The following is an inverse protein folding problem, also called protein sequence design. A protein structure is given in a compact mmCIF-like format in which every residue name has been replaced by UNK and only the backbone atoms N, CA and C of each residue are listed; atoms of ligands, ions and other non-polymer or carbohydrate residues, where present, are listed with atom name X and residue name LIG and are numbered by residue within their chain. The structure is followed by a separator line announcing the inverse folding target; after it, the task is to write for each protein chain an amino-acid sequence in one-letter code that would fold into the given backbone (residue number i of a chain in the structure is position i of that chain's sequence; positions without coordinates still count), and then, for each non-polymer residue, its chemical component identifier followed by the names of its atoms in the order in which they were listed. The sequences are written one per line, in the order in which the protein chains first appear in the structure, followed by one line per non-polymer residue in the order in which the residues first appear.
data_IF_488195807543
#
_entry.id   IF_488195807543
#
_cell.length_a   1.000
_cell.length_b   1.000
_cell.length_c   1.000
_cell.angle_alpha   90.00
_cell.angle_beta   90.00
_cell.angle_gamma   90.00
#
_symmetry.space_group_name_H-M   'P 1'
#
loop_
_entity.id
_entity.type
_entity.pdbx_description
1 polymer ?
#
# COMPACT_ATOMS: atom_id res chain seq x y z
N UNK A 1 58.15 -15.62 19.57
CA UNK A 1 56.84 -14.73 19.75
C UNK A 1 56.07 -15.53 20.72
N UNK A 2 56.40 -15.65 22.29
CA UNK A 2 55.33 -15.92 23.10
C UNK A 2 53.95 -15.29 22.71
N UNK A 3 53.43 -16.49 22.78
CA UNK A 3 51.58 -15.94 22.95
C UNK A 3 51.51 -15.70 23.81
N UNK A 4 50.68 -14.63 24.11
CA UNK A 4 50.27 -14.13 25.08
C UNK A 4 48.73 -14.47 25.06
N UNK A 5 48.24 -15.58 26.05
CA UNK A 5 47.15 -16.15 25.97
C UNK A 5 46.46 -15.39 26.50
N UNK A 6 45.49 -14.87 25.66
CA UNK A 6 44.12 -13.99 26.90
C UNK A 6 43.60 -14.64 27.54
N UNK A 7 43.33 -13.69 28.69
CA UNK A 7 42.40 -14.59 29.84
C UNK A 7 40.58 -14.84 29.49
N UNK A 8 40.40 -15.60 30.34
CA UNK A 8 39.14 -16.13 30.08
C UNK A 8 37.63 -14.77 29.53
N UNK A 9 38.14 -13.44 30.68
CA UNK A 9 37.64 -12.72 31.46
C UNK A 9 37.35 -12.41 29.64
N UNK A 10 38.71 -11.64 29.21
CA UNK A 10 38.72 -11.41 27.48
C UNK A 10 38.13 -11.92 26.71
N UNK A 11 37.95 -13.23 26.46
CA UNK A 11 36.96 -14.13 25.54
C UNK A 11 35.49 -13.83 26.15
N UNK A 12 35.03 -13.81 27.49
CA UNK A 12 33.50 -13.36 27.39
C UNK A 12 33.29 -12.43 27.20
N UNK A 13 34.00 -11.57 27.60
CA UNK A 13 33.48 -9.89 27.08
C UNK A 13 33.29 -10.02 25.36
N UNK A 14 34.16 -10.14 24.79
CA UNK A 14 34.45 -10.57 23.45
C UNK A 14 33.03 -10.80 22.85
N UNK A 15 32.79 -12.11 23.40
CA UNK A 15 31.10 -13.01 22.64
C UNK A 15 30.39 -12.16 23.21
N UNK A 16 30.29 -11.65 24.48
CA UNK A 16 29.21 -11.07 25.42
C UNK A 16 29.25 -9.84 23.92
N UNK A 17 30.37 -8.96 23.77
CA UNK A 17 30.04 -7.84 22.58
C UNK A 17 29.36 -8.38 21.22
N UNK A 18 29.67 -9.44 20.69
CA UNK A 18 29.32 -9.83 19.53
C UNK A 18 27.78 -10.31 19.58
N UNK A 19 27.65 -10.60 20.66
CA UNK A 19 26.12 -11.09 21.01
C UNK A 19 25.21 -10.39 21.06
N UNK A 20 25.57 -8.94 21.41
CA UNK A 20 24.70 -7.74 21.89
C UNK A 20 24.73 -6.93 20.17
N UNK A 21 25.95 -6.92 19.91
CA UNK A 21 25.97 -6.24 18.29
C UNK A 21 24.78 -7.18 17.41
N UNK A 22 25.27 -8.63 17.41
CA UNK A 22 24.26 -9.84 16.50
C UNK A 22 22.82 -9.19 16.67
N UNK A 23 22.14 -9.08 18.24
CA UNK A 23 21.10 -8.91 19.13
C UNK A 23 20.55 -7.79 18.36
N UNK A 24 21.74 -6.47 18.13
CA UNK A 24 21.12 -5.03 17.85
C UNK A 24 20.75 -5.28 16.60
N UNK A 25 21.29 -5.55 15.85
CA UNK A 25 20.93 -5.95 14.28
C UNK A 25 19.81 -6.27 13.88
N UNK A 26 19.36 -8.00 14.67
CA UNK A 26 18.08 -8.50 15.11
C UNK A 26 17.01 -7.36 14.94
N UNK A 27 17.26 -6.93 16.29
CA UNK A 27 16.02 -5.78 16.75
C UNK A 27 15.15 -4.68 15.63
N UNK A 28 16.71 -4.39 15.36
CA UNK A 28 16.53 -2.99 14.25
C UNK A 28 16.16 -3.92 13.41
N UNK A 29 16.36 -4.56 12.40
CA UNK A 29 16.34 -4.80 11.26
C UNK A 29 14.21 -5.53 11.62
N UNK A 30 13.98 -5.93 12.43
CA UNK A 30 12.67 -6.30 12.57
C UNK A 30 12.03 -4.90 12.69
N UNK A 31 12.59 -3.78 13.63
CA UNK A 31 11.89 -2.93 13.26
C UNK A 31 11.39 -1.88 12.20
N UNK A 32 12.64 -2.12 11.48
CA UNK A 32 12.67 -1.50 9.87
C UNK A 32 11.60 -2.25 9.30
N UNK A 33 11.34 -3.63 9.13
CA UNK A 33 10.54 -4.52 8.20
C UNK A 33 9.02 -3.94 8.84
N UNK A 34 8.75 -3.73 10.57
CA UNK A 34 7.21 -3.45 10.77
C UNK A 34 6.69 -2.27 10.40
N UNK A 35 8.16 -1.08 10.10
CA UNK A 35 7.89 0.27 9.98
C UNK A 35 7.69 0.12 8.26
N UNK A 36 8.10 -0.56 7.66
CA UNK A 36 8.06 -0.27 6.35
C UNK A 36 6.58 -0.82 5.64
N UNK A 37 6.14 -2.07 6.59
CA UNK A 37 4.81 -2.34 6.26
C UNK A 37 3.69 -1.54 6.98
N UNK A 38 4.24 -0.84 7.35
CA UNK A 38 2.84 -0.28 8.47
C UNK A 38 2.69 1.02 7.73
N UNK A 39 3.84 1.83 7.23
CA UNK A 39 3.58 2.47 6.28
C UNK A 39 3.22 2.26 4.79
N UNK A 40 3.36 1.47 4.29
CA UNK A 40 2.67 0.46 2.77
C UNK A 40 0.85 0.57 3.20
N UNK A 41 0.98 0.01 4.10
CA UNK A 41 -0.80 -0.15 4.46
C UNK A 41 -1.40 1.31 4.97
N UNK A 42 -0.65 2.28 5.45
CA UNK A 42 -1.07 3.57 5.99
C UNK A 42 -1.37 4.45 4.45
N UNK A 43 -0.11 4.20 3.11
CA UNK A 43 -0.27 4.67 2.12
C UNK A 43 -1.66 4.35 1.23
N UNK A 44 -1.59 2.94 1.37
CA UNK A 44 -2.52 1.93 0.85
C UNK A 44 -4.34 2.19 1.26
N UNK A 45 -3.80 2.68 1.97
CA UNK A 45 -5.49 3.00 2.95
C UNK A 45 -5.76 4.68 2.38
N UNK A 46 -4.76 5.38 2.54
CA UNK A 46 -5.01 6.77 1.99
C UNK A 46 -5.54 6.72 0.39
N UNK A 47 -4.46 6.42 -0.38
CA UNK A 47 -5.11 6.12 -1.51
C UNK A 47 -6.48 5.75 -1.68
N UNK A 48 -6.46 4.62 -1.17
CA UNK A 48 -7.78 3.97 -1.08
C UNK A 48 -9.39 5.03 -0.70
N UNK A 49 -9.16 5.38 0.12
CA UNK A 49 -10.40 6.35 0.93
C UNK A 49 -10.32 7.58 -0.41
N UNK A 50 -9.01 8.16 -1.12
CA UNK A 50 -9.14 9.46 -1.78
C UNK A 50 -9.81 8.72 -3.22
N UNK A 51 -9.70 7.35 -3.47
CA UNK A 51 -10.51 7.11 -4.18
C UNK A 51 -11.60 6.52 -4.23
N UNK A 52 -11.75 5.86 -3.63
CA UNK A 52 -13.89 5.82 -3.03
C UNK A 52 -14.34 7.48 -2.81
N UNK A 53 -14.22 8.16 -1.89
CA UNK A 53 -14.55 9.33 -1.81
C UNK A 53 -14.75 10.35 -3.43
N UNK A 54 -13.46 9.81 -4.60
CA UNK A 54 -13.65 10.40 -5.46
C UNK A 54 -14.75 9.60 -6.40
N UNK A 55 -15.35 8.37 -6.22
CA UNK A 55 -15.97 7.67 -7.06
C UNK A 55 -17.48 8.24 -6.47
N UNK A 56 -17.68 8.09 -5.15
CA UNK A 56 -18.77 8.45 -4.48
C UNK A 56 -19.01 9.92 -5.05
N UNK A 57 -18.38 11.04 -5.14
CA UNK A 57 -18.50 11.83 -5.50
C UNK A 57 -18.92 12.54 -6.72
N UNK A 58 -18.18 11.53 -7.73
CA UNK A 58 -18.11 11.36 -9.31
C UNK A 58 -19.92 10.74 -9.39
N UNK A 59 -20.47 9.78 -8.89
CA UNK A 59 -21.71 9.10 -8.97
C UNK A 59 -22.46 9.97 -8.43
N UNK A 60 -22.68 10.80 -7.49
CA UNK A 60 -23.52 12.06 -6.74
C UNK A 60 -23.74 12.75 -7.80
N UNK A 61 -22.71 13.31 -8.64
CA UNK A 61 -22.81 14.55 -9.49
C UNK A 61 -23.24 14.00 -10.76
N UNK A 62 -22.91 12.61 -11.51
CA UNK A 62 -23.58 12.21 -12.32
C UNK A 62 -25.46 12.14 -12.19
N UNK A 63 -25.75 11.08 -10.65
CA UNK A 63 -27.15 11.06 -10.54
C UNK A 63 -27.80 12.31 -10.55
N UNK A 64 -27.03 13.01 -10.32
CA UNK A 64 -27.67 14.52 -9.94
C UNK A 64 -28.28 15.37 -11.73
N UNK A 65 -26.95 15.14 -12.37
CA UNK A 65 -26.82 16.22 -13.44
C UNK A 65 -27.05 15.64 -14.81
N UNK A 66 -27.40 14.12 -14.63
CA UNK A 66 -27.47 13.11 -15.84
C UNK A 66 -26.60 13.42 -16.87
N UNK A 67 -25.10 14.10 -16.38
CA UNK A 67 -24.33 14.28 -17.49
C UNK A 67 -22.89 13.27 -17.62
N UNK A 68 -22.32 13.20 -18.34
CA UNK A 68 -20.88 12.17 -18.44
C UNK A 68 -20.04 13.04 -17.84
N UNK A 69 -19.62 12.31 -17.24
CA UNK A 69 -17.92 12.87 -16.09
C UNK A 69 -17.12 12.04 -16.85
N UNK A 70 -15.51 12.75 -17.27
CA UNK A 70 -14.57 11.78 -17.09
C UNK A 70 -13.67 12.56 -16.01
N UNK A 71 -12.49 12.03 -15.03
CA UNK A 71 -11.84 12.41 -14.24
C UNK A 71 -10.71 11.51 -14.14
N UNK A 72 -9.13 11.93 -14.43
CA UNK A 72 -8.20 11.02 -14.08
C UNK A 72 -7.71 11.50 -13.00
N UNK A 73 -7.59 10.67 -12.00
CA UNK A 73 -7.00 11.21 -10.50
C UNK A 73 -5.34 10.41 -10.63
N UNK A 74 -4.44 11.20 -10.42
CA UNK A 74 -2.96 10.72 -10.61
C UNK A 74 -2.99 10.21 -8.88
N UNK A 75 -2.85 9.23 -9.43
CA UNK A 75 -1.64 8.23 -8.27
C UNK A 75 -0.41 7.94 -8.17
N UNK A 76 -0.11 7.63 -6.89
CA UNK A 76 1.40 7.40 -6.94
C UNK A 76 1.87 6.50 -7.97
N UNK A 77 2.65 6.17 -8.10
CA UNK A 77 3.16 4.98 -9.34
C UNK A 77 3.58 3.66 -8.28
N UNK A 78 4.13 4.39 -6.62
CA UNK A 78 5.13 3.10 -6.06
C UNK A 78 4.25 3.77 -4.60
N UNK A 79 4.22 2.72 -3.79
CA UNK A 79 3.71 3.26 -1.97
C UNK A 79 4.81 2.33 -1.03
N UNK A 80 6.42 3.48 -1.24
CA UNK A 80 7.38 2.99 -0.37
C UNK A 80 7.37 1.50 -1.23
N UNK A 81 8.12 1.38 -2.04
CA UNK A 81 8.71 0.68 -3.27
C UNK A 81 7.47 -0.44 -3.47
N UNK A 82 6.27 -0.44 -3.04
CA UNK A 82 5.33 -1.26 -3.49
C UNK A 82 4.75 -1.11 -4.23
N UNK A 83 4.27 -1.45 -5.45
CA UNK A 83 3.21 -1.57 -6.95
C UNK A 83 1.84 -2.24 -6.56
N UNK A 84 1.29 -1.76 -6.49
CA UNK A 84 -0.22 -1.90 -6.01
C UNK A 84 -1.24 -2.08 -7.34
N UNK A 85 -2.04 -2.62 -6.96
CA UNK A 85 -3.47 -3.03 -8.21
C UNK A 85 -4.44 -2.44 -7.37
N UNK A 86 -5.71 -2.34 -8.16
CA UNK A 86 -6.67 -1.21 -8.09
C UNK A 86 -7.88 -2.07 -9.00
N UNK A 87 -8.54 -2.81 -8.31
CA UNK A 87 -9.53 -3.89 -8.61
C UNK A 87 -10.90 -3.74 -7.57
N UNK A 88 -11.91 -3.64 -8.75
CA UNK A 88 -13.50 -3.64 -8.01
C UNK A 88 -13.69 -5.03 -8.17
N UNK A 89 -13.80 -5.79 -6.91
CA UNK A 89 -14.73 -7.10 -6.63
C UNK A 89 -16.33 -6.71 -6.05
N UNK A 90 -17.04 -6.85 -6.97
CA UNK A 90 -18.94 -6.60 -6.24
C UNK A 90 -18.81 -4.70 -5.89
N UNK A 91 -19.12 -5.26 -4.83
CA UNK A 91 -19.46 -3.04 -4.44
C UNK A 91 -18.40 -2.97 -3.16
N UNK A 92 -16.73 -3.76 -3.97
CA UNK A 92 -15.73 -3.13 -2.92
C UNK A 92 -14.39 -3.12 -3.70
N UNK A 93 -13.86 -1.85 -3.63
CA UNK A 93 -12.65 -1.23 -3.96
C UNK A 93 -11.59 -1.87 -3.30
N UNK A 94 -10.77 -2.73 -3.85
CA UNK A 94 -9.33 -3.37 -3.00
C UNK A 94 -8.61 -2.93 -3.78
N UNK A 95 -7.48 -2.60 -3.00
CA UNK A 95 -5.99 -2.43 -3.52
C UNK A 95 -5.37 -3.15 -2.87
N UNK A 96 -4.41 -3.62 -3.36
CA UNK A 96 -3.65 -4.95 -3.25
C UNK A 96 -1.99 -4.62 -3.07
N UNK A 97 -0.83 -4.64 -2.75
CA UNK A 97 0.35 -4.67 -2.86
C UNK A 97 0.66 -5.86 -3.58
N UNK A 98 1.48 -6.11 -4.33
CA UNK A 98 1.71 -6.97 -5.45
C UNK A 98 2.99 -7.88 -4.67
N UNK A 99 3.71 -7.18 -4.13
CA UNK A 99 4.86 -7.75 -3.56
C UNK A 99 4.74 -7.98 -1.68
N UNK A 100 3.87 -8.10 -1.34
CA UNK A 100 3.50 -8.25 -0.11
C UNK A 100 2.15 -8.65 0.25
N UNK A 101 1.59 -9.05 1.50
CA UNK A 101 0.08 -9.52 2.12
C UNK A 101 -0.34 -8.38 1.94
N UNK A 102 -0.36 -6.87 1.96
CA UNK A 102 -0.44 -5.61 1.95
C UNK A 102 -1.46 -5.46 1.93
N UNK A 103 -2.69 -5.39 1.75
CA UNK A 103 -4.33 -4.70 1.13
C UNK A 103 -5.24 -4.10 1.66
N UNK A 104 -6.31 -3.91 1.20
CA UNK A 104 -7.30 -2.81 1.80
C UNK A 104 -8.35 -3.22 1.16
N UNK A 105 -9.61 -3.39 1.48
CA UNK A 105 -10.52 -3.31 0.57
C UNK A 105 -12.20 -2.32 1.12
N UNK A 106 -12.38 -1.61 0.65
CA UNK A 106 -13.28 -0.55 0.95
C UNK A 106 -14.78 -0.58 0.62
N UNK A 107 -15.69 -0.44 1.13
CA UNK A 107 -17.10 -0.48 0.87
C UNK A 107 -17.63 0.94 -0.14
N UNK A 108 -18.17 0.69 -0.97
CA UNK A 108 -18.64 1.43 -2.19
C UNK A 108 -20.45 1.83 -1.85
N UNK A 109 -20.92 1.54 -1.24
CA UNK A 109 -22.19 1.04 -0.12
C UNK A 109 -23.19 1.30 -1.37
N UNK A 110 -23.28 -0.06 -2.03
CA UNK A 110 -23.89 -0.36 -3.58
C UNK A 110 -23.92 0.51 -4.17
N UNK A 111 -23.11 1.34 -4.56
CA UNK A 111 -22.77 2.24 -6.15
C UNK A 111 -22.71 0.89 -6.85
N UNK A 112 -23.20 1.25 -7.94
CA UNK A 112 -23.02 0.11 -9.46
C UNK A 112 -21.45 0.99 -10.45
N UNK A 113 -21.11 0.14 -9.52
CA UNK A 113 -19.49 0.44 -10.04
C UNK A 113 -18.91 -0.66 -11.08
N UNK A 114 -18.14 -0.76 -11.82
CA UNK A 114 -17.39 -1.73 -12.26
C UNK A 114 -15.76 -1.22 -13.04
N UNK A 115 -15.02 -2.16 -12.81
CA UNK A 115 -13.37 -1.97 -13.68
C UNK A 115 -13.28 -2.64 -14.96
N UNK A 116 -12.88 -1.60 -15.89
CA UNK A 116 -12.55 -2.34 -16.88
C UNK A 116 -11.48 -3.27 -16.87
N UNK A 117 -10.54 -3.46 -16.26
CA UNK A 117 -9.69 -4.35 -15.68
C UNK A 117 -8.98 -4.37 -14.33
N UNK A 118 -8.12 -4.82 -14.14
CA UNK A 118 -6.95 -4.64 -12.90
C UNK A 118 -5.99 -4.06 -13.47
N UNK A 119 -6.28 -2.66 -12.39
CA UNK A 119 -5.61 -1.56 -12.48
C UNK A 119 -4.11 -1.23 -12.30
N UNK A 120 -3.07 -0.72 -12.78
CA UNK A 120 -1.34 -1.21 -12.00
C UNK A 120 -1.53 0.17 -11.89
N UNK A 121 -0.95 0.24 -10.67
CA UNK A 121 -0.26 1.65 -10.62
C UNK A 121 0.77 2.05 -11.09
N UNK A 122 1.39 1.64 -11.98
CA UNK A 122 2.59 1.85 -13.18
C UNK A 122 2.06 3.01 -13.74
N UNK A 123 0.48 3.06 -14.20
CA UNK A 123 0.24 3.90 -15.07
C UNK A 123 0.61 5.31 -14.46
N UNK A 124 0.34 5.68 -13.03
CA UNK A 124 0.50 6.74 -12.27
C UNK A 124 -0.93 7.58 -12.40
N UNK A 125 -1.62 7.23 -12.82
CA UNK A 125 -3.11 7.77 -12.92
C UNK A 125 -4.39 6.66 -13.14
N UNK A 126 -5.50 6.74 -12.39
CA UNK A 126 -6.61 6.10 -13.03
C UNK A 126 -7.31 7.11 -13.46
N UNK A 127 -7.98 6.71 -14.60
CA UNK A 127 -9.62 7.01 -15.58
C UNK A 127 -10.61 6.74 -14.71
N UNK A 128 -11.43 8.11 -14.22
CA UNK A 128 -12.90 7.67 -13.37
C UNK A 128 -13.92 7.78 -14.73
N UNK A 129 -14.53 7.33 -15.06
CA UNK A 129 -15.53 8.05 -16.00
C UNK A 129 -16.96 7.36 -15.41
N UNK A 130 -17.73 8.48 -15.51
CA UNK A 130 -19.25 8.23 -15.04
C UNK A 130 -20.22 8.87 -15.80
N UNK A 131 -21.74 7.61 -15.63
CA UNK A 131 -22.13 8.05 -16.81
C UNK A 131 -24.08 7.57 -16.79
N UNK A 132 -24.92 7.75 -16.03
CA UNK A 132 -26.41 7.52 -16.01
C UNK A 132 -26.30 6.48 -14.77
N UNK A 133 -25.52 7.28 -13.79
CA UNK A 133 -25.81 6.40 -12.48
C UNK A 133 -24.72 4.95 -12.84
N UNK A 134 -23.73 4.99 -13.42
CA UNK A 134 -22.81 4.19 -13.06
C UNK A 134 -21.39 4.16 -13.38
N UNK A 135 -20.75 3.87 -12.78
CA UNK A 135 -19.21 4.82 -12.40
C UNK A 135 -18.14 3.36 -12.98
N UNK A 136 -17.39 3.74 -14.06
CA UNK A 136 -16.11 2.55 -14.63
C UNK A 136 -14.59 3.29 -14.62
N UNK A 137 -14.28 2.00 -13.62
CA UNK A 137 -12.68 2.42 -13.53
C UNK A 137 -11.74 2.04 -14.93
N UNK A 138 -10.64 2.71 -15.48
CA UNK A 138 -9.96 2.96 -16.33
C UNK A 138 -8.17 2.92 -16.52
#
# INVERSE_FOLDING_TARGET
MKGQYLTVEYIMFFLIGITLVISVYYIFSNISNIAEERTVNSQINAVGETLRGTIINMFEIVSSTNSEVNYNISIPVKLSRCIYTIEVLGNNLNLNCLNSQIGTSLSLYNLNITAKNIIYSTNGYVEISAKNGMVELG
#
